data_IF_874311317765
#
_entry.id   IF_874311317765
#
_cell.length_a   1.000
_cell.length_b   1.000
_cell.length_c   1.000
_cell.angle_alpha   90.00
_cell.angle_beta   90.00
_cell.angle_gamma   90.00
#
_symmetry.space_group_name_H-M   'P 1'
#
loop_
_entity.id
_entity.type
_entity.pdbx_description
1 polymer ?
#
# COMPACT_ATOMS: atom_id res chain seq x y z
N UNK A 1 -26.35 -21.62 31.81
CA UNK A 1 -27.53 -21.94 30.89
C UNK A 1 -28.49 -22.57 30.40
N UNK A 2 -29.82 -21.83 30.76
CA UNK A 2 -30.92 -22.27 30.66
C UNK A 2 -31.10 -22.66 29.66
N UNK A 3 -32.16 -24.00 29.57
CA UNK A 3 -32.71 -24.64 28.54
C UNK A 3 -33.51 -23.47 27.84
N UNK A 4 -33.49 -23.43 26.48
CA UNK A 4 -34.36 -23.16 25.42
C UNK A 4 -34.58 -21.42 24.92
N UNK A 5 -33.50 -21.01 25.71
CA UNK A 5 -33.46 -19.27 25.94
C UNK A 5 -32.12 -18.90 25.35
N UNK A 6 -30.98 -20.16 24.82
CA UNK A 6 -29.25 -19.77 24.48
C UNK A 6 -29.47 -20.64 22.98
N UNK A 7 -28.43 -19.75 22.18
CA UNK A 7 -28.55 -20.08 20.59
C UNK A 7 -27.54 -20.95 20.80
N UNK A 8 -27.71 -22.01 19.97
CA UNK A 8 -26.72 -23.06 19.29
C UNK A 8 -25.18 -22.77 19.63
N UNK A 9 -24.59 -23.21 20.49
CA UNK A 9 -22.89 -23.01 20.59
C UNK A 9 -22.24 -23.77 20.08
N UNK A 10 -21.67 -23.98 18.81
CA UNK A 10 -21.20 -24.98 18.35
C UNK A 10 -19.21 -24.21 17.74
N UNK A 11 -18.73 -25.48 17.29
CA UNK A 11 -17.79 -25.33 17.04
C UNK A 11 -17.25 -24.44 15.53
N UNK A 12 -16.52 -23.40 15.67
CA UNK A 12 -16.51 -23.09 14.44
C UNK A 12 -14.64 -22.72 14.43
N UNK A 13 -14.34 -23.30 12.95
CA UNK A 13 -12.81 -22.78 12.19
C UNK A 13 -12.74 -21.46 12.01
N UNK A 14 -11.84 -20.58 12.48
CA UNK A 14 -11.26 -19.65 11.95
C UNK A 14 -10.02 -19.47 11.17
N UNK A 15 -10.34 -19.31 9.87
CA UNK A 15 -8.92 -18.91 9.25
C UNK A 15 -8.16 -17.92 9.75
N UNK A 16 -7.14 -17.42 9.52
CA UNK A 16 -6.66 -15.50 9.93
C UNK A 16 -5.90 -15.53 8.15
N UNK A 17 -5.54 -14.18 7.86
CA UNK A 17 -5.01 -14.05 6.71
C UNK A 17 -3.57 -14.62 6.67
N UNK A 18 -3.03 -14.59 7.53
CA UNK A 18 -1.56 -15.55 7.75
C UNK A 18 -1.83 -16.76 7.28
N UNK A 19 -3.32 -17.53 7.02
CA UNK A 19 -3.00 -18.96 6.59
C UNK A 19 -3.16 -20.18 8.46
N UNK A 20 -3.06 -19.26 9.75
CA UNK A 20 -3.10 -20.08 10.97
C UNK A 20 -4.64 -20.09 11.00
N UNK A 21 -4.64 -21.49 11.63
CA UNK A 21 -6.69 -21.86 11.92
C UNK A 21 -6.34 -21.59 13.08
N UNK A 22 -7.27 -21.77 13.82
CA UNK A 22 -7.78 -21.68 15.21
C UNK A 22 -9.42 -22.01 15.38
N UNK A 23 -9.49 -22.99 16.59
CA UNK A 23 -10.66 -23.43 16.77
C UNK A 23 -11.11 -23.35 18.01
N UNK A 24 -12.43 -22.07 17.38
CA UNK A 24 -13.44 -21.20 18.66
C UNK A 24 -14.74 -21.74 18.91
N UNK A 25 -15.38 -21.48 19.67
CA UNK A 25 -17.07 -21.59 19.88
C UNK A 25 -17.44 -20.58 19.50
N UNK A 26 -18.39 -20.18 18.48
CA UNK A 26 -19.31 -19.49 18.24
C UNK A 26 -20.75 -19.86 18.01
N UNK A 27 -21.71 -18.88 17.94
CA UNK A 27 -23.38 -19.14 17.76
C UNK A 27 -23.33 -19.03 16.01
N UNK A 28 -22.31 -18.87 15.52
CA UNK A 28 -22.38 -19.04 13.62
C UNK A 28 -22.63 -20.50 13.09
N UNK A 29 -24.09 -20.66 12.31
CA UNK A 29 -24.13 -21.76 11.59
C UNK A 29 -22.89 -21.67 10.27
N UNK A 30 -22.07 -21.83 10.22
CA UNK A 30 -20.98 -21.73 9.68
C UNK A 30 -20.02 -22.56 10.43
N UNK A 31 -19.10 -23.58 9.60
CA UNK A 31 -18.30 -24.70 9.87
C UNK A 31 -17.03 -23.82 9.95
N UNK A 32 -17.05 -22.88 8.84
CA UNK A 32 -15.46 -21.85 8.52
C UNK A 32 -16.02 -20.38 8.16
N UNK A 33 -15.16 -19.68 9.42
CA UNK A 33 -14.81 -18.17 8.74
C UNK A 33 -13.58 -17.62 8.50
N UNK A 34 -13.46 -17.03 7.40
CA UNK A 34 -12.08 -16.38 6.95
C UNK A 34 -11.88 -14.87 7.09
N UNK A 35 -11.42 -15.23 8.15
CA UNK A 35 -11.04 -13.30 8.60
C UNK A 35 -10.04 -12.70 7.49
N UNK A 36 -10.18 -11.52 6.91
CA UNK A 36 -9.34 -10.79 6.25
C UNK A 36 -8.78 -10.26 7.31
N UNK A 37 -8.95 -9.60 8.36
CA UNK A 37 -8.26 -8.70 9.04
C UNK A 37 -8.51 -9.48 10.24
N UNK A 38 -6.69 -9.57 11.07
CA UNK A 38 -6.63 -10.07 12.27
C UNK A 38 -5.98 -9.49 12.60
N UNK A 39 -5.07 -10.26 14.07
CA UNK A 39 -4.41 -9.07 15.24
C UNK A 39 -2.69 -9.48 14.11
N UNK A 40 -2.39 -10.14 13.12
CA UNK A 40 -1.33 -9.98 12.28
C UNK A 40 -1.05 -8.96 11.79
N UNK A 41 -2.26 -8.43 11.19
CA UNK A 41 -2.29 -7.25 9.88
C UNK A 41 -2.51 -6.51 10.37
N UNK A 42 -3.47 -6.09 11.80
CA UNK A 42 -3.94 -4.97 11.86
C UNK A 42 -3.09 -3.58 12.08
N UNK A 43 -3.43 -2.50 11.56
CA UNK A 43 -2.46 -1.39 11.78
C UNK A 43 -1.82 -1.03 13.07
N UNK A 44 -2.78 -1.21 14.21
CA UNK A 44 -2.68 -1.10 15.27
C UNK A 44 -1.86 -1.89 16.08
N UNK A 45 -1.69 -2.87 15.71
CA UNK A 45 -1.05 -4.20 16.73
C UNK A 45 0.02 -4.40 15.91
N UNK A 46 0.36 -3.74 14.27
CA UNK A 46 1.99 -4.02 14.09
C UNK A 46 2.66 -2.56 14.12
N UNK A 47 2.01 -2.01 14.47
CA UNK A 47 2.68 -0.55 15.18
C UNK A 47 3.00 0.24 13.79
N UNK A 48 3.22 0.12 12.32
CA UNK A 48 2.77 0.70 11.10
C UNK A 48 2.04 1.85 11.26
N UNK A 49 2.21 2.61 10.98
CA UNK A 49 1.15 3.84 10.78
C UNK A 49 1.37 3.78 8.94
N UNK A 50 0.63 3.06 8.48
CA UNK A 50 -0.01 2.74 7.16
C UNK A 50 0.07 4.08 6.32
N UNK A 51 0.39 5.45 5.92
CA UNK A 51 -0.35 6.31 5.42
C UNK A 51 -0.50 5.78 3.92
N UNK A 52 -2.01 5.51 3.84
CA UNK A 52 -2.83 4.95 2.83
C UNK A 52 -3.30 6.30 2.06
N UNK A 53 -2.92 7.39 2.70
CA UNK A 53 -3.86 8.80 2.09
C UNK A 53 -2.38 9.74 0.81
N UNK A 54 -1.21 9.00 0.86
CA UNK A 54 -0.20 9.65 0.27
C UNK A 54 0.15 9.07 -1.62
N UNK A 55 -0.35 7.79 -1.47
CA UNK A 55 -0.35 7.03 -2.70
C UNK A 55 -1.68 7.60 -3.80
N UNK A 56 -2.77 7.48 -3.06
CA UNK A 56 -3.43 8.61 -4.17
C UNK A 56 -3.48 10.29 -4.71
N UNK A 57 -3.05 10.78 -3.31
CA UNK A 57 -2.31 11.88 -3.66
C UNK A 57 -1.55 12.12 -4.96
N UNK A 58 -0.19 11.57 -5.26
CA UNK A 58 0.60 10.99 -5.81
C UNK A 58 0.01 10.43 -7.30
N UNK A 59 -0.57 9.33 -6.93
CA UNK A 59 -1.13 8.89 -8.47
C UNK A 59 -2.38 9.44 -8.97
N UNK A 60 -2.58 10.49 -8.66
CA UNK A 60 -3.55 11.69 -9.11
C UNK A 60 -3.36 12.61 -9.92
N UNK A 61 -1.72 13.07 -8.76
CA UNK A 61 -0.97 13.93 -9.70
C UNK A 61 -0.46 13.60 -10.80
N UNK A 62 0.37 12.51 -11.01
CA UNK A 62 0.88 11.77 -11.78
C UNK A 62 -0.02 10.98 -13.05
N UNK A 63 -1.50 11.27 -12.62
CA UNK A 63 -2.24 10.90 -13.78
C UNK A 63 -2.69 12.09 -14.77
N UNK A 64 -2.73 13.48 -14.32
CA UNK A 64 -2.67 14.40 -14.57
C UNK A 64 -1.61 15.37 -15.42
N UNK A 65 -0.71 15.22 -14.77
CA UNK A 65 0.74 15.85 -15.29
C UNK A 65 1.64 14.71 -15.93
N UNK A 66 1.18 13.75 -15.86
CA UNK A 66 2.73 12.95 -16.10
C UNK A 66 3.50 13.51 -17.58
N UNK A 67 2.55 13.08 -18.69
CA UNK A 67 2.45 13.49 -19.94
C UNK A 67 3.72 14.69 -20.27
N UNK A 68 2.80 16.21 -19.00
CA UNK A 68 3.51 17.38 -19.30
C UNK A 68 4.93 17.54 -18.57
N UNK A 69 5.26 16.41 -17.51
CA UNK A 69 6.19 16.58 -17.11
C UNK A 69 7.34 16.24 -17.70
N UNK A 70 6.89 14.48 -18.64
CA UNK A 70 7.90 14.04 -19.04
C UNK A 70 8.59 14.77 -20.21
N UNK A 71 7.70 15.73 -20.86
CA UNK A 71 7.99 16.60 -21.77
C UNK A 71 9.14 17.72 -21.48
N UNK A 72 8.43 18.04 -20.12
CA UNK A 72 9.76 19.54 -19.66
C UNK A 72 10.61 18.90 -19.12
N UNK A 73 10.84 17.59 -18.34
CA UNK A 73 12.11 16.90 -18.23
C UNK A 73 13.28 16.47 -19.41
N UNK A 74 12.25 15.79 -20.48
CA UNK A 74 13.37 15.92 -22.08
C UNK A 74 13.40 17.39 -22.50
N UNK A 75 12.93 18.78 -22.31
CA UNK A 75 13.46 19.48 -22.30
C UNK A 75 14.43 20.51 -21.90
N UNK A 76 14.34 20.28 -20.59
CA UNK A 76 15.19 20.70 -19.38
C UNK A 76 16.85 19.75 -19.47
N UNK A 77 16.82 18.49 -20.21
CA UNK A 77 17.71 17.43 -20.00
C UNK A 77 18.32 18.20 -21.28
N UNK A 78 17.92 18.63 -22.65
CA UNK A 78 18.35 18.98 -24.05
C UNK A 78 19.01 20.27 -23.26
N UNK A 79 18.28 21.04 -22.90
CA UNK A 79 18.94 22.33 -21.87
C UNK A 79 20.35 22.40 -21.66
N UNK A 80 20.19 21.60 -20.52
CA UNK A 80 21.35 21.21 -19.63
C UNK A 80 22.64 21.00 -20.21
N UNK A 81 21.99 19.60 -21.63
CA UNK A 81 23.50 18.79 -22.31
C UNK A 81 24.25 19.86 -22.93
N UNK A 82 23.33 21.16 -23.70
CA UNK A 82 23.33 22.20 -24.43
C UNK A 82 24.95 23.32 -23.35
N UNK A 83 24.10 23.42 -22.54
CA UNK A 83 25.21 24.37 -21.60
C UNK A 83 25.86 23.81 -20.82
N UNK A 84 26.23 22.34 -20.96
CA UNK A 84 27.12 21.62 -20.34
C UNK A 84 28.43 21.64 -21.44
N UNK A 85 28.14 21.36 -23.02
CA UNK A 85 28.70 21.58 -24.08
C UNK A 85 29.65 22.74 -24.13
N UNK A 86 28.94 24.17 -23.38
CA UNK A 86 29.12 25.41 -23.92
C UNK A 86 30.02 25.53 -22.99
N UNK A 87 29.51 25.35 -21.57
CA UNK A 87 30.83 25.41 -20.66
C UNK A 87 32.23 24.85 -20.83
N UNK A 88 32.09 23.70 -20.93
CA UNK A 88 33.46 22.64 -21.93
C UNK A 88 34.26 23.06 -22.60
N UNK A 89 33.61 23.99 -23.89
CA UNK A 89 34.13 24.31 -24.77
C UNK A 89 34.46 26.16 -24.21
N UNK A 90 34.56 26.59 -23.32
CA UNK A 90 35.45 27.62 -22.55
C UNK A 90 36.29 27.80 -21.75
N UNK A 91 36.25 26.22 -20.64
CA UNK A 91 37.21 26.01 -19.91
C UNK A 91 38.63 25.16 -20.61
N UNK A 92 38.07 25.22 -22.21
CA UNK A 92 39.27 24.56 -22.58
C UNK A 92 40.36 25.68 -23.39
N UNK A 93 39.78 26.96 -23.38
CA UNK A 93 40.33 28.15 -23.78
C UNK A 93 41.12 28.63 -23.21
N UNK A 94 41.28 28.16 -21.35
CA UNK A 94 41.96 29.11 -20.81
C UNK A 94 43.52 28.10 -20.10
N UNK A 95 43.67 26.86 -20.85
CA UNK A 95 44.91 26.15 -20.92
C UNK A 95 45.65 26.69 -21.61
#
# INVERSE_FOLDING_TARGET
MQADIHPDYSFLTVKLADGTEFVTRSTMDRERLNSEVDSSNHPFYTGKRTMVDTAGRVEKFRQRYGDAQAKQIAADEAANAAEEAEKAAAEGAEA
#
